data_IF_043803498155
#
_entry.id   IF_043803498155
#
_cell.length_a   1.000
_cell.length_b   1.000
_cell.length_c   1.000
_cell.angle_alpha   90.00
_cell.angle_beta   90.00
_cell.angle_gamma   90.00
#
_symmetry.space_group_name_H-M   'P 1'
#
loop_
_entity.id
_entity.type
_entity.pdbx_description
1 polymer ?
#
# COMPACT_ATOMS: atom_id res chain seq x y z
N UNK A 1 3.45 3.90 5.25
CA UNK A 1 3.21 5.33 6.12
C UNK A 1 3.85 5.15 7.59
N UNK A 2 3.99 6.29 8.24
CA UNK A 2 4.41 6.32 9.47
C UNK A 2 3.85 7.77 9.65
N UNK A 3 3.16 7.98 10.64
CA UNK A 3 2.52 8.93 11.33
C UNK A 3 2.98 8.85 12.44
N UNK A 4 3.29 10.21 12.96
CA UNK A 4 3.61 10.54 14.12
C UNK A 4 2.19 11.53 15.36
N UNK A 5 2.07 10.81 16.20
CA UNK A 5 0.70 11.27 17.11
C UNK A 5 1.49 12.73 18.08
N UNK A 6 1.41 13.58 17.61
CA UNK A 6 1.89 15.13 17.85
C UNK A 6 1.03 15.59 19.25
N UNK A 7 -0.06 14.89 19.33
CA UNK A 7 -1.18 15.42 20.61
C UNK A 7 -0.92 14.59 21.67
N UNK A 8 -0.18 13.38 21.33
CA UNK A 8 0.10 12.12 22.76
C UNK A 8 -1.53 11.32 23.19
N UNK A 9 -1.96 11.48 22.08
CA UNK A 9 -3.70 11.13 22.62
C UNK A 9 -3.39 9.49 22.51
N UNK A 10 -2.67 8.91 22.05
CA UNK A 10 -2.02 7.54 21.78
C UNK A 10 -0.95 6.88 23.03
N UNK A 11 -0.56 8.09 23.53
CA UNK A 11 0.51 7.17 24.86
C UNK A 11 1.90 6.91 23.98
N UNK A 12 1.81 5.49 24.81
CA UNK A 12 2.98 4.45 24.35
C UNK A 12 2.28 3.37 22.97
N UNK A 13 1.06 3.64 22.87
CA UNK A 13 0.25 2.85 21.63
C UNK A 13 0.48 3.22 20.28
N UNK A 14 0.83 1.37 19.88
CA UNK A 14 0.95 1.70 18.08
C UNK A 14 -0.04 1.33 17.13
N UNK A 15 -0.69 2.47 16.77
CA UNK A 15 -1.98 1.60 15.68
C UNK A 15 -1.05 1.47 14.59
N UNK A 16 -1.18 -0.33 14.35
CA UNK A 16 -0.26 -0.70 12.74
C UNK A 16 -1.46 -1.21 12.01
N UNK A 17 -1.67 -1.25 10.78
CA UNK A 17 -2.37 -2.27 9.55
C UNK A 17 -1.58 -2.55 8.88
N UNK A 18 -1.50 -3.82 8.18
CA UNK A 18 -1.04 -4.43 6.68
C UNK A 18 -1.66 -4.50 6.13
N UNK A 19 -0.77 -4.83 4.80
CA UNK A 19 -1.63 -5.24 3.74
C UNK A 19 -0.68 -5.95 2.63
N UNK A 20 -1.30 -7.30 2.15
CA UNK A 20 -0.55 -8.00 1.52
C UNK A 20 -1.31 -7.94 0.07
N UNK A 21 -0.09 -8.43 -1.23
CA UNK A 21 -0.37 -8.03 -2.52
C UNK A 21 0.20 -9.88 -3.09
N UNK A 22 -0.43 -10.45 -3.40
CA UNK A 22 0.19 -11.79 -3.75
C UNK A 22 0.40 -11.87 -5.64
N UNK A 23 1.24 -12.64 -5.80
CA UNK A 23 1.63 -12.41 -7.03
C UNK A 23 2.73 -13.29 -7.78
N UNK A 24 3.33 -13.33 -8.87
CA UNK A 24 4.68 -14.13 -9.40
C UNK A 24 5.91 -13.29 -9.64
N UNK A 25 7.10 -13.46 -9.44
CA UNK A 25 7.87 -12.89 -10.28
C UNK A 25 8.48 -13.64 -11.54
N UNK A 26 8.27 -12.69 -12.69
CA UNK A 26 8.24 -12.94 -13.68
C UNK A 26 9.80 -13.20 -14.14
N UNK A 27 10.45 -13.53 -15.02
CA UNK A 27 11.58 -14.14 -15.65
C UNK A 27 12.55 -12.74 -16.34
N UNK A 28 11.47 -12.33 -16.73
CA UNK A 28 12.19 -11.15 -18.09
C UNK A 28 11.32 -10.07 -17.10
N UNK A 29 11.84 -8.48 -16.94
CA UNK A 29 10.79 -7.15 -16.27
C UNK A 29 9.79 -6.51 -17.72
N UNK A 30 8.90 -6.27 -17.38
CA UNK A 30 7.86 -5.82 -17.89
C UNK A 30 7.14 -4.32 -17.60
N UNK A 31 7.07 -3.28 -18.34
CA UNK A 31 6.46 -2.07 -18.45
C UNK A 31 7.79 -1.28 -17.88
N UNK A 32 7.72 0.02 -17.86
CA UNK A 32 8.69 1.05 -18.27
C UNK A 32 8.35 2.53 -16.63
N UNK A 33 7.17 1.87 -15.95
CA UNK A 33 6.54 2.62 -14.69
C UNK A 33 7.42 2.09 -13.24
N UNK A 34 6.70 2.42 -12.64
CA UNK A 34 6.80 2.40 -10.80
C UNK A 34 8.30 2.50 -10.57
N UNK A 35 8.94 1.61 -9.42
CA UNK A 35 10.21 1.57 -8.82
C UNK A 35 10.60 0.25 -8.47
N UNK A 36 11.56 0.10 -8.20
CA UNK A 36 11.91 -0.79 -7.78
C UNK A 36 12.04 -2.52 -8.68
N UNK A 37 11.31 -3.42 -7.44
CA UNK A 37 10.87 -5.02 -8.40
C UNK A 37 9.72 -4.95 -8.97
N UNK A 38 8.98 -3.62 -9.50
CA UNK A 38 7.60 -3.32 -9.99
C UNK A 38 8.04 -4.05 -11.56
N UNK A 39 8.94 -4.13 -12.53
CA UNK A 39 8.75 -4.83 -13.41
C UNK A 39 8.93 -5.94 -13.63
N UNK A 40 9.54 -6.91 -12.41
CA UNK A 40 9.08 -8.15 -12.71
C UNK A 40 8.14 -8.98 -11.30
N UNK A 41 7.39 -7.84 -10.61
CA UNK A 41 6.17 -8.21 -10.07
C UNK A 41 4.75 -8.40 -11.10
N UNK A 42 4.56 -9.38 -11.24
CA UNK A 42 3.10 -9.75 -11.79
C UNK A 42 1.94 -9.75 -10.76
N UNK A 43 1.34 -9.06 -10.68
CA UNK A 43 -0.08 -9.43 -9.74
C UNK A 43 -1.41 -9.72 -10.53
N UNK A 44 -1.74 -10.79 -10.48
CA UNK A 44 -2.73 -11.42 -11.02
C UNK A 44 -4.00 -10.63 -11.12
N UNK A 45 -4.55 -10.01 -10.34
CA UNK A 45 -5.71 -9.28 -10.00
C UNK A 45 -5.62 -8.05 -10.85
N UNK A 46 -4.62 -7.24 -11.57
CA UNK A 46 -4.17 -6.56 -12.40
C UNK A 46 -4.29 -7.15 -14.02
N UNK A 47 -3.97 -8.85 -13.81
CA UNK A 47 -3.73 -9.28 -15.15
C UNK A 47 -2.22 -8.55 -15.94
N UNK A 48 -1.28 -8.45 -14.91
CA UNK A 48 0.08 -7.47 -15.14
C UNK A 48 1.20 -7.14 -14.41
N UNK A 49 2.30 -6.61 -14.82
CA UNK A 49 3.32 -6.13 -13.73
C UNK A 49 2.82 -4.68 -13.25
N UNK A 50 3.10 -4.69 -11.65
CA UNK A 50 3.24 -3.27 -11.40
C UNK A 50 3.60 -2.15 -12.17
N UNK A 51 4.76 -2.47 -13.24
CA UNK A 51 5.60 -1.52 -13.67
C UNK A 51 4.33 -1.00 -15.16
N UNK A 52 3.66 -1.85 -15.66
CA UNK A 52 2.56 -2.12 -16.80
C UNK A 52 1.46 -1.23 -15.66
N UNK A 53 0.97 -1.22 -14.85
CA UNK A 53 -0.02 -0.73 -14.14
C UNK A 53 -0.51 0.79 -13.91
N UNK A 54 1.02 1.48 -14.05
CA UNK A 54 0.59 2.80 -13.72
C UNK A 54 0.37 3.19 -12.27
N UNK A 55 0.18 4.21 -12.22
CA UNK A 55 -0.18 5.11 -11.02
C UNK A 55 -1.59 4.90 -10.14
N UNK A 56 -2.64 4.56 -11.27
CA UNK A 56 -4.32 4.51 -10.88
C UNK A 56 -4.10 3.31 -10.40
N UNK A 57 -4.38 2.27 -11.56
CA UNK A 57 -4.66 0.80 -11.08
C UNK A 57 -3.64 0.30 -9.77
N UNK A 58 -2.86 0.67 -9.71
CA UNK A 58 -1.53 0.16 -9.10
C UNK A 58 -1.80 0.76 -7.58
N UNK A 59 -2.00 1.98 -7.35
CA UNK A 59 -2.67 2.90 -6.29
C UNK A 59 -3.94 2.26 -5.55
N UNK A 60 -4.68 1.16 -6.54
CA UNK A 60 -5.66 0.66 -5.75
C UNK A 60 -5.49 -0.27 -5.36
N UNK A 61 -4.90 -0.93 -5.99
CA UNK A 61 -4.63 -2.64 -5.38
C UNK A 61 -3.06 -3.12 -4.93
N UNK A 62 -2.63 -2.14 -4.79
CA UNK A 62 -1.11 -2.27 -4.12
C UNK A 62 -1.25 -2.78 -2.75
N UNK A 63 -0.38 -3.53 -2.33
CA UNK A 63 0.45 -3.69 -0.53
C UNK A 63 -0.44 -2.62 0.04
N UNK A 64 0.29 -1.77 0.01
CA UNK A 64 0.32 -0.41 0.17
C UNK A 64 -0.86 0.82 0.37
N UNK A 65 -1.82 0.17 -0.46
CA UNK A 65 -2.84 0.69 -1.04
C UNK A 65 -4.22 0.20 0.19
N UNK A 66 -4.12 -1.02 0.35
CA UNK A 66 -4.72 -2.66 1.04
C UNK A 66 -4.09 -1.51 2.56
N UNK A 67 -3.10 -1.90 2.88
CA UNK A 67 -2.55 -0.97 4.39
C UNK A 67 -3.38 0.22 4.93
N UNK A 68 -3.38 1.22 4.04
CA UNK A 68 -3.85 2.23 4.00
C UNK A 68 -5.35 2.42 4.10
N UNK A 69 -5.85 1.60 3.46
CA UNK A 69 -7.66 1.27 3.47
C UNK A 69 -7.49 1.03 5.10
N UNK A 70 -7.00 -0.36 5.02
CA UNK A 70 -6.84 -0.84 6.47
C UNK A 70 -7.06 0.29 7.66
N UNK A 71 -5.56 1.16 8.19
CA UNK A 71 -5.77 1.62 9.06
C UNK A 71 -6.53 3.03 9.10
N UNK A 72 -7.21 3.38 7.73
CA UNK A 72 -7.85 4.67 7.75
C UNK A 72 -9.45 4.62 8.51
N UNK A 73 -10.13 3.67 8.95
CA UNK A 73 -11.37 3.83 10.14
C UNK A 73 -10.25 4.01 11.71
N UNK A 74 -9.11 3.44 11.86
CA UNK A 74 -8.85 3.94 13.21
C UNK A 74 -8.04 5.69 12.94
N UNK A 75 -7.50 5.77 12.24
CA UNK A 75 -6.97 7.17 11.70
C UNK A 75 -8.16 8.12 11.86
N UNK A 76 -8.95 8.20 10.83
CA UNK A 76 -10.35 8.62 11.04
C UNK A 76 -10.94 8.81 12.46
N UNK A 77 -10.88 7.89 13.45
CA UNK A 77 -11.47 7.81 14.98
C UNK A 77 -10.60 8.73 15.56
N UNK A 78 -9.09 8.56 15.28
CA UNK A 78 -8.40 9.76 15.99
C UNK A 78 -8.47 10.95 15.70
N UNK A 79 -9.03 11.35 14.44
CA UNK A 79 -9.40 12.69 13.58
C UNK A 79 -10.17 13.20 14.44
N UNK A 80 -11.71 12.39 14.43
CA UNK A 80 -12.68 12.57 14.70
C UNK A 80 -13.18 13.03 16.31
N UNK A 81 -12.16 12.32 17.28
CA UNK A 81 -12.24 12.47 19.04
C UNK A 81 -11.14 14.39 18.92
N UNK A 82 -11.20 14.82 17.89
CA UNK A 82 -10.58 16.39 18.02
C UNK A 82 -11.62 17.34 18.56
#
# INVERSE_FOLDING_TARGET
LVLADVCGRLGDELVTADGACEGTILDAPRGAGGFGYDPLFFAPELGMTFAEAGVGPKGQLSHRARAMRAIAPALLGYLAGA
#
